data_IF_057200119367
#
_entry.id   IF_057200119367
#
_cell.length_a   1.000
_cell.length_b   1.000
_cell.length_c   1.000
_cell.angle_alpha   90.00
_cell.angle_beta   90.00
_cell.angle_gamma   90.00
#
_symmetry.space_group_name_H-M   'P 1'
#
loop_
_entity.id
_entity.type
_entity.pdbx_description
1 polymer ?
#
# COMPACT_ATOMS: atom_id res chain seq x y z
N UNK A 1 6.20 15.34 -0.58
CA UNK A 1 6.16 14.36 -1.42
C UNK A 1 7.70 13.60 -1.33
N UNK A 2 7.48 12.35 -1.46
CA UNK A 2 8.61 11.40 -1.59
C UNK A 2 9.44 11.26 -3.35
N UNK A 3 10.57 11.17 -3.33
CA UNK A 3 11.34 11.91 -4.65
C UNK A 3 11.27 10.33 -5.73
N UNK A 4 10.61 10.67 -6.78
CA UNK A 4 10.76 9.25 -7.71
C UNK A 4 12.01 8.59 -8.06
N UNK A 5 12.83 7.52 -7.92
CA UNK A 5 13.58 6.86 -8.57
C UNK A 5 13.99 7.42 -9.97
N UNK A 6 15.29 7.14 -10.48
CA UNK A 6 15.16 7.69 -11.78
C UNK A 6 15.01 6.16 -12.80
N UNK A 7 14.17 6.87 -14.21
CA UNK A 7 13.98 5.62 -14.93
C UNK A 7 15.75 4.89 -15.36
N UNK A 8 15.71 3.76 -15.36
CA UNK A 8 16.53 2.85 -15.78
C UNK A 8 16.78 2.72 -17.22
N UNK A 9 17.85 2.45 -17.65
CA UNK A 9 18.43 2.82 -18.71
C UNK A 9 18.45 1.62 -19.59
N UNK A 10 18.09 0.02 -18.98
CA UNK A 10 18.09 -1.06 -19.29
C UNK A 10 16.52 -1.70 -19.63
N UNK A 11 16.57 -1.96 -20.87
CA UNK A 11 14.93 -2.43 -21.19
C UNK A 11 14.80 -3.68 -20.17
N UNK A 12 15.22 -4.27 -19.49
CA UNK A 12 14.87 -5.51 -18.68
C UNK A 12 14.69 -5.08 -17.14
N UNK A 13 15.22 -3.31 -16.96
CA UNK A 13 15.03 -3.51 -15.37
C UNK A 13 13.53 -2.59 -15.23
N UNK A 14 13.10 -2.95 -14.19
CA UNK A 14 11.83 -2.79 -13.53
C UNK A 14 11.73 -1.69 -13.53
N UNK A 15 10.94 -0.47 -14.09
CA UNK A 15 10.41 0.79 -14.37
C UNK A 15 10.22 1.24 -12.96
N UNK A 16 9.83 2.18 -12.36
CA UNK A 16 8.92 3.14 -11.31
C UNK A 16 7.44 2.82 -11.70
N UNK A 17 6.61 2.70 -10.78
CA UNK A 17 5.39 2.38 -10.56
C UNK A 17 4.74 3.57 -10.28
N UNK A 18 4.22 4.65 -10.65
CA UNK A 18 3.34 5.90 -9.96
C UNK A 18 2.50 5.17 -8.62
N UNK A 19 2.25 5.93 -7.56
CA UNK A 19 1.38 6.00 -6.86
C UNK A 19 0.00 6.06 -7.34
N UNK A 20 -0.78 5.71 -6.77
CA UNK A 20 -2.44 5.31 -7.13
C UNK A 20 -3.11 7.00 -6.63
N UNK A 21 -3.94 7.71 -7.50
CA UNK A 21 -4.49 8.26 -6.83
C UNK A 21 -5.48 8.15 -5.57
N UNK A 22 -5.97 9.45 -4.54
CA UNK A 22 -6.68 8.86 -3.46
C UNK A 22 -8.00 8.51 -4.37
N UNK A 23 -8.92 7.50 -2.97
CA UNK A 23 -10.48 7.20 -3.28
C UNK A 23 -10.89 8.11 -3.67
N UNK A 24 -12.19 8.33 -4.52
CA UNK A 24 -12.56 9.33 -5.07
C UNK A 24 -13.97 9.00 -3.54
N UNK A 25 -14.40 8.59 -3.12
CA UNK A 25 -15.22 8.14 -2.29
C UNK A 25 -15.02 8.60 -0.82
N UNK A 26 -13.44 9.16 -0.56
CA UNK A 26 -13.08 9.89 1.15
C UNK A 26 -13.06 11.51 0.24
N UNK A 27 -13.69 11.89 -0.84
CA UNK A 27 -13.86 13.02 -1.28
C UNK A 27 -15.19 13.72 -0.42
N UNK A 28 -15.01 14.90 -0.12
CA UNK A 28 -16.54 15.40 0.76
C UNK A 28 -17.93 15.40 -0.83
N UNK A 29 -17.42 15.57 -1.83
CA UNK A 29 -18.06 16.01 -2.90
C UNK A 29 -18.70 14.61 -2.87
N UNK A 30 -18.48 13.09 -2.38
CA UNK A 30 -18.95 11.86 -2.52
C UNK A 30 -19.80 11.61 -1.62
N UNK A 31 -19.81 12.00 0.01
CA UNK A 31 -20.90 12.08 0.94
C UNK A 31 -22.18 12.77 0.57
N UNK A 32 -22.83 12.49 -0.84
CA UNK A 32 -23.84 13.14 -0.35
C UNK A 32 -24.89 12.03 -1.33
N UNK A 33 -24.22 10.83 -1.80
CA UNK A 33 -24.92 9.54 -2.40
C UNK A 33 -24.91 8.83 -1.12
N UNK A 34 -25.55 8.12 -0.59
CA UNK A 34 -25.54 7.27 0.34
C UNK A 34 -26.26 6.10 -0.05
N UNK A 35 -25.30 5.15 -0.22
CA UNK A 35 -24.86 3.72 -0.45
C UNK A 35 -23.69 3.58 -0.16
N UNK A 36 -22.99 4.00 0.82
CA UNK A 36 -21.57 4.58 0.41
C UNK A 36 -20.68 3.70 1.23
N UNK A 37 -21.01 2.84 2.55
CA UNK A 37 -20.33 2.64 3.11
C UNK A 37 -19.37 1.26 2.61
N UNK A 38 -19.93 0.71 1.90
CA UNK A 38 -18.80 -0.63 1.44
C UNK A 38 -18.34 -0.47 -0.25
N UNK A 39 -18.56 0.66 -1.21
CA UNK A 39 -18.12 0.98 -1.82
C UNK A 39 -16.61 1.66 -1.79
N UNK A 40 -16.98 2.33 -0.50
CA UNK A 40 -15.55 3.23 0.11
C UNK A 40 -14.75 2.37 0.64
N UNK A 41 -15.05 1.66 1.11
CA UNK A 41 -14.26 0.14 1.57
C UNK A 41 -13.30 -0.67 0.38
N UNK A 42 -14.59 -1.02 -0.24
CA UNK A 42 -13.39 -1.47 -1.85
C UNK A 42 -12.95 -0.79 -2.30
N UNK A 43 -12.97 -0.01 -2.45
CA UNK A 43 -12.11 1.31 -3.13
C UNK A 43 -10.98 1.74 -2.18
N UNK A 44 -11.04 1.83 -1.01
CA UNK A 44 -9.68 2.22 0.14
C UNK A 44 -9.15 1.04 0.07
N UNK A 45 -9.80 -0.23 -0.03
CA UNK A 45 -8.91 -2.01 -0.15
C UNK A 45 -7.97 -1.51 -1.36
N UNK A 46 -8.85 -1.18 -2.37
CA UNK A 46 -8.16 -1.02 -3.95
C UNK A 46 -7.07 -0.53 -3.75
N UNK A 47 -7.03 0.99 -3.39
CA UNK A 47 -6.73 1.88 -3.37
C UNK A 47 -4.73 1.84 -2.75
N UNK A 48 -5.37 0.96 -1.22
CA UNK A 48 -3.77 0.82 -0.19
C UNK A 48 -3.48 -0.40 -0.69
N UNK A 49 -4.22 -1.54 -1.68
CA UNK A 49 -3.30 -2.61 -2.17
C UNK A 49 -2.31 -1.70 -3.70
N UNK A 50 -2.75 -1.29 -4.00
CA UNK A 50 -1.99 -0.62 -5.47
C UNK A 50 -1.17 0.30 -4.89
N UNK A 51 -1.45 0.76 -3.54
CA UNK A 51 -0.66 1.98 -2.67
C UNK A 51 0.71 1.46 -2.86
N UNK A 52 0.54 0.13 -1.87
CA UNK A 52 1.72 -1.02 -1.24
C UNK A 52 2.61 -1.60 -2.75
N UNK A 53 1.57 -1.91 -3.52
CA UNK A 53 2.34 -2.45 -4.83
C UNK A 53 3.51 -1.66 -5.39
N UNK A 54 2.63 -0.28 -5.32
CA UNK A 54 3.66 0.51 -5.91
C UNK A 54 4.62 1.33 -5.11
N UNK A 55 4.82 1.22 -3.51
CA UNK A 55 5.53 1.45 -2.32
C UNK A 55 6.46 0.28 -3.02
N UNK A 56 6.05 -0.98 -2.17
CA UNK A 56 7.12 -2.22 -2.26
C UNK A 56 8.23 -1.91 -3.25
N UNK A 57 7.85 -1.54 -4.71
CA UNK A 57 8.47 -1.80 -5.99
C UNK A 57 9.34 -0.60 -6.42
N UNK A 58 8.73 0.83 -5.99
CA UNK A 58 10.00 1.86 -5.53
C UNK A 58 11.03 1.67 -4.33
N UNK A 59 10.58 1.12 -3.64
CA UNK A 59 11.71 0.94 -2.51
C UNK A 59 12.32 -0.68 -3.35
N UNK A 60 12.30 -1.03 -3.95
CA UNK A 60 13.04 -1.80 -4.05
C UNK A 60 13.97 -1.58 -5.34
N UNK A 61 13.03 -1.03 -6.45
CA UNK A 61 14.26 0.18 -7.58
C UNK A 61 14.72 0.86 -6.03
N UNK A 62 14.70 1.96 -5.30
CA UNK A 62 15.49 2.38 -5.26
C UNK A 62 16.81 1.84 -4.34
N UNK A 63 16.52 0.37 -3.62
CA UNK A 63 17.80 -0.34 -3.08
C UNK A 63 18.73 -1.00 -3.93
N UNK A 64 18.09 -1.10 -5.46
CA UNK A 64 18.90 -2.20 -6.35
C UNK A 64 19.13 -1.62 -7.51
N UNK A 65 18.38 -0.18 -7.96
CA UNK A 65 18.61 0.20 -9.36
C UNK A 65 18.22 -0.80 -10.16
N UNK A 66 19.18 -1.03 -10.92
CA UNK A 66 18.87 -1.42 -12.62
C UNK A 66 19.13 -2.68 -12.71
N UNK A 67 19.51 -3.52 -11.40
CA UNK A 67 19.34 -4.88 -11.23
C UNK A 67 18.00 -5.62 -10.80
N UNK A 68 17.28 -4.70 -10.50
CA UNK A 68 15.85 -5.31 -10.25
C UNK A 68 15.17 -5.97 -11.91
N UNK A 69 14.68 -7.10 -11.41
CA UNK A 69 13.95 -8.01 -12.54
C UNK A 69 12.69 -8.67 -12.25
N UNK A 70 12.38 -8.92 -11.38
CA UNK A 70 11.85 -9.47 -11.05
C UNK A 70 10.41 -8.92 -9.79
N UNK A 71 9.51 -8.14 -9.53
CA UNK A 71 8.60 -8.27 -8.55
C UNK A 71 7.13 -8.29 -9.11
N UNK A 72 6.57 -8.88 -7.96
CA UNK A 72 5.26 -9.81 -7.69
C UNK A 72 4.91 -8.96 -6.50
N UNK A 73 3.58 -8.59 -5.98
CA UNK A 73 2.83 -8.62 -4.73
C UNK A 73 1.47 -9.09 -4.96
N UNK A 74 1.55 -10.17 -4.48
CA UNK A 74 -0.55 -10.69 -4.20
C UNK A 74 -0.86 -10.89 -2.76
N UNK A 75 -1.77 -9.81 -2.94
CA UNK A 75 -2.69 -9.93 -1.51
C UNK A 75 -3.55 -11.13 -1.27
N UNK A 76 -3.49 -11.49 0.12
CA UNK A 76 -3.79 -12.97 0.47
C UNK A 76 -4.85 -12.78 1.23
N UNK A 77 -4.91 -11.41 1.75
CA UNK A 77 -6.20 -11.19 3.11
C UNK A 77 -6.13 -9.66 2.59
N UNK A 78 -7.51 -9.21 3.83
CA UNK A 78 -7.38 -8.14 4.09
C UNK A 78 -8.68 -7.73 5.34
N UNK A 79 -8.39 -6.55 6.01
CA UNK A 79 -9.31 -6.42 7.18
C UNK A 79 -9.70 -4.96 6.76
N UNK A 80 -11.39 -4.33 7.41
CA UNK A 80 -11.47 -3.08 7.50
C UNK A 80 -11.69 -2.42 8.37
N UNK A 81 -11.88 -1.54 9.25
CA UNK A 81 -12.48 -0.51 10.11
C UNK A 81 -13.02 0.32 9.94
N UNK A 82 -13.95 0.89 10.07
CA UNK A 82 -14.28 2.19 9.86
C UNK A 82 -14.22 3.24 10.98
N UNK A 83 -13.31 4.33 10.99
CA UNK A 83 -13.32 5.20 12.23
C UNK A 83 -14.05 6.69 12.52
N UNK A 84 -14.30 7.51 11.07
CA UNK A 84 -14.79 7.98 10.57
C UNK A 84 -16.44 8.65 11.11
N UNK A 85 -16.83 9.66 10.84
CA UNK A 85 -18.01 10.06 10.32
C UNK A 85 -18.76 9.76 9.14
N UNK A 86 -20.04 9.74 8.58
CA UNK A 86 -20.16 9.80 7.50
C UNK A 86 -19.94 11.08 6.32
N UNK A 87 -19.53 12.16 7.33
CA UNK A 87 -19.15 13.63 7.42
C UNK A 87 -17.51 13.90 6.58
N UNK A 88 -16.95 12.55 7.21
CA UNK A 88 -15.30 12.98 7.61
C UNK A 88 -14.94 11.73 7.48
N UNK A 89 -14.88 10.51 6.68
CA UNK A 89 -14.56 9.30 6.55
C UNK A 89 -13.44 8.50 6.59
N UNK A 90 -13.02 7.80 7.58
CA UNK A 90 -11.72 7.75 7.41
C UNK A 90 -11.61 6.25 8.10
N UNK A 91 -10.70 5.50 7.15
CA UNK A 91 -10.78 3.61 7.54
C UNK A 91 -9.24 3.24 8.28
N UNK A 92 -9.18 2.42 8.90
CA UNK A 92 -8.03 1.55 8.65
C UNK A 92 -8.28 0.29 7.88
N UNK A 93 -7.76 0.06 7.05
CA UNK A 93 -7.33 -1.36 6.44
C UNK A 93 -6.18 -2.26 6.62
N UNK A 94 -5.71 -3.33 6.73
CA UNK A 94 -4.95 -4.33 7.30
C UNK A 94 -4.98 -4.94 5.97
N UNK A 95 -3.67 -5.38 5.24
CA UNK A 95 -3.46 -6.28 4.24
C UNK A 95 -2.58 -6.89 4.64
N UNK A 96 -2.95 -8.46 4.29
CA UNK A 96 -1.56 -9.53 4.03
C UNK A 96 -1.08 -9.57 2.53
N UNK A 97 0.29 -10.27 2.69
CA UNK A 97 0.55 -10.20 1.01
C UNK A 97 1.80 -11.24 1.07
N UNK A 98 1.76 -11.73 -0.14
CA UNK A 98 2.90 -12.23 0.00
C UNK A 98 3.84 -11.53 -1.41
N UNK A 99 4.89 -11.30 -1.83
CA UNK A 99 6.04 -10.49 -1.95
C UNK A 99 6.95 -11.47 -2.59
N UNK A 100 6.88 -11.31 -3.79
CA UNK A 100 8.37 -12.14 -5.15
C UNK A 100 9.35 -10.80 -5.38
N UNK A 101 10.28 -10.83 -4.72
CA UNK A 101 11.60 -9.98 -5.27
C UNK A 101 13.02 -10.82 -5.73
N UNK A 102 13.40 -10.25 -7.29
CA UNK A 102 14.25 -11.00 -7.83
C UNK A 102 15.33 -9.88 -8.48
N UNK A 103 16.77 -9.89 -8.44
CA UNK A 103 17.53 -8.79 -8.98
C UNK A 103 18.54 -9.83 -10.36
N UNK A 104 18.94 -9.42 -10.92
CA UNK A 104 20.05 -9.92 -11.96
C UNK A 104 20.91 -10.84 -11.43
N UNK A 105 21.27 -10.79 -9.97
CA UNK A 105 22.52 -11.38 -9.05
C UNK A 105 21.30 -13.21 -8.74
N UNK A 106 19.91 -12.56 -8.49
CA UNK A 106 18.84 -14.07 -7.70
C UNK A 106 18.05 -14.02 -8.59
N UNK A 107 18.49 -13.92 -10.18
CA UNK A 107 17.40 -14.10 -11.36
C UNK A 107 16.76 -15.64 -10.83
N UNK A 108 17.13 -16.56 -10.70
CA UNK A 108 17.36 -18.38 -11.00
C UNK A 108 17.07 -18.37 -9.62
N UNK A 109 16.58 -17.75 -8.21
CA UNK A 109 16.03 -17.95 -6.99
C UNK A 109 15.53 -16.72 -6.14
N UNK A 110 14.50 -16.51 -6.70
CA UNK A 110 14.02 -14.79 -5.92
C UNK A 110 13.55 -15.26 -4.69
N UNK A 111 14.01 -14.01 -3.98
CA UNK A 111 13.65 -14.25 -2.73
C UNK A 111 11.87 -13.97 -2.29
N UNK A 112 11.32 -15.06 -1.87
CA UNK A 112 10.13 -14.86 -1.01
C UNK A 112 10.19 -14.42 0.18
N UNK A 113 8.85 -13.17 0.33
CA UNK A 113 8.03 -13.26 1.44
C UNK A 113 7.12 -13.13 2.04
N UNK A 114 6.77 -14.25 3.35
CA UNK A 114 5.20 -14.65 3.20
C UNK A 114 4.46 -13.95 4.14
N UNK A 115 3.11 -13.59 3.94
CA UNK A 115 2.35 -13.46 4.93
C UNK A 115 2.96 -11.96 5.23
N UNK A 116 3.24 -10.97 4.63
CA UNK A 116 3.60 -9.38 5.25
C UNK A 116 2.39 -9.05 5.23
N UNK A 117 2.15 -8.66 6.92
CA UNK A 117 1.16 -7.77 7.27
C UNK A 117 1.69 -6.14 7.63
N UNK A 118 1.20 -5.48 6.22
CA UNK A 118 0.81 -3.84 7.14
C UNK A 118 -0.85 -3.06 6.99
N UNK A 119 -0.49 -2.33 8.18
CA UNK A 119 -2.09 -1.73 8.46
C UNK A 119 -1.70 0.03 8.14
N UNK A 120 -2.99 0.26 7.29
CA UNK A 120 -2.79 1.44 7.36
C UNK A 120 -4.20 2.48 7.31
N UNK A 121 -4.10 4.10 7.99
CA UNK A 121 -4.99 4.74 7.90
C UNK A 121 -4.95 5.63 6.58
N UNK A 122 -6.25 5.79 6.57
CA UNK A 122 -6.62 6.69 5.40
C UNK A 122 -7.82 7.26 5.62
N UNK A 123 -7.59 8.82 5.27
CA UNK A 123 -8.47 9.78 5.34
C UNK A 123 -8.98 10.93 4.26
N UNK A 124 -9.21 11.71 4.11
CA UNK A 124 -9.26 12.64 3.14
C UNK A 124 -8.24 13.76 2.72
N UNK A 125 -7.39 13.64 3.64
CA UNK A 125 -5.64 14.17 3.80
C UNK A 125 -4.57 13.64 3.95
N UNK A 126 -4.34 12.60 4.13
CA UNK A 126 -3.71 11.71 4.43
C UNK A 126 -3.57 9.95 4.59
N UNK A 127 -2.45 9.44 4.48
CA UNK A 127 -2.44 7.78 4.68
C UNK A 127 -0.78 7.58 5.81
N UNK A 128 -1.27 6.90 6.51
CA UNK A 128 -0.43 6.62 7.32
C UNK A 128 0.22 4.99 7.08
N UNK A 129 1.31 4.71 6.93
CA UNK A 129 1.35 3.14 7.07
C UNK A 129 2.10 2.67 8.58
N UNK A 130 1.92 1.56 8.78
CA UNK A 130 2.60 0.65 9.79
C UNK A 130 2.93 -0.75 9.38
N UNK A 131 4.25 -1.01 9.24
CA UNK A 131 4.33 -2.55 8.96
C UNK A 131 4.35 -3.63 10.31
N UNK A 132 3.78 -4.78 10.78
CA UNK A 132 3.62 -5.53 11.45
C UNK A 132 5.12 -6.17 11.30
N UNK A 133 5.80 -6.50 12.30
CA UNK A 133 7.62 -7.58 12.44
C UNK A 133 7.11 -8.32 13.21
N UNK A 134 6.15 -8.99 13.59
CA UNK A 134 5.81 -10.06 14.19
C UNK A 134 5.25 -11.45 13.82
N UNK A 135 4.87 -12.55 14.43
CA UNK A 135 4.01 -13.48 13.92
C UNK A 135 2.65 -13.07 14.48
N UNK A 136 1.98 -12.87 13.26
CA UNK A 136 0.83 -12.21 13.81
C UNK A 136 0.00 -14.12 13.18
N UNK A 137 -0.64 -14.97 13.82
CA UNK A 137 -1.76 -15.83 13.22
C UNK A 137 -3.05 -15.28 12.55
N UNK A 138 -3.46 -14.26 12.83
CA UNK A 138 -4.62 -13.34 12.48
C UNK A 138 -3.91 -12.06 12.10
N UNK A 139 -5.27 -11.46 11.18
CA UNK A 139 -4.77 -9.76 10.48
C UNK A 139 -5.82 -8.87 11.52
N UNK A 140 -4.82 -8.34 12.16
CA UNK A 140 -5.19 -7.19 13.64
C UNK A 140 -5.07 -5.38 12.71
N UNK A 141 -5.35 -4.82 13.34
CA UNK A 141 -4.96 -3.21 13.37
C UNK A 141 -3.69 -2.95 13.95
N UNK A 142 -2.82 -3.90 14.52
CA UNK A 142 -1.78 -3.61 15.13
C UNK A 142 -0.32 -3.70 14.38
N UNK A 143 0.63 -2.83 14.28
CA UNK A 143 0.81 -1.81 15.55
C UNK A 143 -0.27 -0.83 14.29
N UNK A 144 -1.12 0.18 15.31
CA UNK A 144 -2.11 1.41 15.23
C UNK A 144 -1.25 2.33 13.85
N UNK A 145 -1.79 2.74 13.15
CA UNK A 145 -0.70 3.58 12.01
C UNK A 145 -0.86 4.85 12.61
N UNK A 146 -1.47 5.46 13.29
CA UNK A 146 -2.55 6.49 13.60
C UNK A 146 -1.05 7.11 15.13
N UNK A 147 -0.59 6.60 15.59
CA UNK A 147 0.67 6.24 16.65
C UNK A 147 2.11 5.55 16.68
N UNK A 148 1.92 4.68 15.65
CA UNK A 148 3.32 3.98 15.39
C UNK A 148 3.77 4.05 13.96
N UNK A 149 2.41 4.73 13.30
CA UNK A 149 2.93 4.75 11.52
C UNK A 149 3.73 5.99 10.96
N UNK A 150 4.26 5.87 9.53
CA UNK A 150 4.74 6.88 9.19
C UNK A 150 3.92 7.17 8.27
N UNK A 151 4.01 8.54 7.76
CA UNK A 151 3.34 9.60 6.59
C UNK A 151 3.81 8.92 5.08
N UNK A 152 2.96 8.28 4.61
CA UNK A 152 3.22 7.54 3.44
C UNK A 152 2.77 8.74 2.57
N UNK A 153 1.36 9.51 1.94
CA UNK A 153 0.81 9.83 1.10
C UNK A 153 -0.08 11.54 1.97
N UNK A 154 -0.32 12.47 1.36
CA UNK A 154 -0.82 13.33 1.79
C UNK A 154 -1.87 13.89 0.53
N UNK A 155 -3.11 14.45 0.60
CA UNK A 155 -3.53 14.74 -0.43
C UNK A 155 -4.24 16.40 -0.20
N UNK A 156 -4.04 17.02 -1.29
CA UNK A 156 -4.65 18.51 -0.93
C UNK A 156 -5.49 18.75 -2.16
#
# INVERSE_FOLDING_TARGET
MRPEPPVPTDDDALAPKPYPAPPSALSPAAVRDRSTDSSLRDETVAYVTEFERAYRQNEFLARYGVTTRTFELRRTGYRTRTLGSSSNPALMVAIRYDLRLGSQQSATDPRDQWDVHTVYYVDEHVVLRARYHGVAGDLSFEPDPRTHGELVACFG
#
